data_IF_811317618766
#
_entry.id   IF_811317618766
#
_cell.length_a   1.000
_cell.length_b   1.000
_cell.length_c   1.000
_cell.angle_alpha   90.00
_cell.angle_beta   90.00
_cell.angle_gamma   90.00
#
_symmetry.space_group_name_H-M   'P 1'
#
loop_
_entity.id
_entity.type
_entity.pdbx_description
1 polymer ?
#
# COMPACT_ATOMS: atom_id res chain seq x y z
N UNK A 1 66.17 45.01 -49.93
CA UNK A 1 64.92 46.50 -50.20
C UNK A 1 64.25 46.37 -48.73
N UNK A 2 64.09 46.84 -48.00
CA UNK A 2 63.90 47.20 -46.46
C UNK A 2 62.85 48.58 -46.77
N UNK A 3 61.65 48.47 -46.71
CA UNK A 3 60.78 49.96 -46.69
C UNK A 3 61.03 50.45 -45.71
N UNK A 4 61.71 51.10 -44.98
CA UNK A 4 61.36 51.67 -43.92
C UNK A 4 60.76 53.85 -44.42
N UNK A 5 59.75 53.62 -43.80
CA UNK A 5 58.61 55.19 -44.01
C UNK A 5 59.39 56.05 -42.75
N UNK A 6 60.16 57.08 -43.79
CA UNK A 6 60.64 57.71 -42.81
C UNK A 6 59.76 59.08 -42.99
N UNK A 7 59.40 60.01 -41.50
CA UNK A 7 59.19 61.04 -41.69
C UNK A 7 59.88 61.87 -40.85
N UNK A 8 60.41 63.07 -41.07
CA UNK A 8 61.36 63.48 -40.63
C UNK A 8 60.94 65.25 -40.00
N UNK A 9 60.97 65.73 -39.25
CA UNK A 9 60.68 67.38 -38.88
C UNK A 9 62.05 68.09 -38.76
N UNK A 10 61.94 69.13 -39.83
CA UNK A 10 63.12 69.77 -40.14
C UNK A 10 64.07 70.67 -39.24
N UNK A 11 63.78 70.58 -38.29
CA UNK A 11 64.39 71.78 -36.92
C UNK A 11 65.40 71.01 -36.32
N UNK A 12 65.55 69.28 -35.64
CA UNK A 12 66.00 68.55 -34.76
C UNK A 12 66.37 66.93 -35.54
N UNK A 13 68.32 66.99 -35.99
CA UNK A 13 68.53 66.16 -36.05
C UNK A 13 67.92 64.68 -35.04
N UNK A 14 67.27 64.27 -34.90
CA UNK A 14 66.03 62.75 -34.50
C UNK A 14 65.48 62.63 -35.84
N UNK A 15 66.31 61.37 -36.15
CA UNK A 15 65.16 60.12 -36.90
C UNK A 15 64.38 59.38 -35.73
N UNK A 16 63.53 59.71 -35.80
CA UNK A 16 63.15 58.24 -34.77
C UNK A 16 62.64 57.61 -35.65
N UNK A 17 62.65 56.19 -35.34
CA UNK A 17 62.25 55.09 -36.43
C UNK A 17 60.96 55.21 -35.72
N UNK A 18 60.13 55.19 -36.15
CA UNK A 18 57.81 54.62 -36.80
C UNK A 18 58.62 53.32 -35.93
N UNK A 19 58.56 52.70 -34.97
CA UNK A 19 58.82 51.43 -34.55
C UNK A 19 57.31 50.88 -35.03
N UNK A 20 57.23 49.95 -35.91
CA UNK A 20 55.72 49.33 -36.36
C UNK A 20 55.17 48.78 -35.25
N UNK A 21 54.47 49.75 -34.26
CA UNK A 21 54.06 49.28 -32.98
C UNK A 21 52.64 48.82 -33.32
N UNK A 22 52.15 47.34 -32.72
CA UNK A 22 50.38 47.21 -32.98
C UNK A 22 50.35 47.55 -32.02
N UNK A 23 48.82 47.83 -31.81
CA UNK A 23 48.08 48.23 -31.13
C UNK A 23 48.06 47.57 -29.78
N UNK A 24 48.03 48.05 -28.34
CA UNK A 24 47.70 47.28 -26.97
C UNK A 24 46.24 46.72 -27.43
N UNK A 25 46.70 44.89 -26.97
CA UNK A 25 45.88 44.13 -26.59
C UNK A 25 44.78 44.43 -25.58
N UNK A 26 43.41 44.20 -25.66
CA UNK A 26 42.25 44.27 -24.27
C UNK A 26 42.67 43.57 -23.40
N UNK A 27 42.01 43.94 -22.35
CA UNK A 27 42.09 42.65 -21.05
C UNK A 27 41.36 41.72 -21.70
N UNK A 28 42.15 40.47 -21.58
CA UNK A 28 40.83 38.98 -21.60
C UNK A 28 40.44 38.65 -20.64
N UNK A 29 38.86 39.08 -20.40
CA UNK A 29 38.04 38.30 -19.15
C UNK A 29 38.51 36.76 -18.79
N UNK A 30 38.24 36.06 -17.76
CA UNK A 30 38.99 35.22 -17.61
C UNK A 30 39.92 34.15 -18.15
N UNK A 31 41.23 34.94 -18.20
CA UNK A 31 42.30 34.66 -19.26
C UNK A 31 43.42 35.96 -18.80
N UNK A 32 44.47 35.66 -18.89
CA UNK A 32 45.43 36.46 -19.36
C UNK A 32 46.45 35.87 -20.28
N UNK A 33 47.65 37.06 -20.88
CA UNK A 33 48.65 36.70 -22.24
C UNK A 33 49.85 37.21 -21.54
N UNK A 34 50.81 36.65 -22.21
CA UNK A 34 52.03 36.75 -22.14
C UNK A 34 53.22 37.21 -23.24
N UNK A 35 53.29 38.29 -23.56
CA UNK A 35 53.54 38.71 -25.08
C UNK A 35 55.46 38.87 -24.79
N UNK A 36 56.37 38.67 -25.50
CA UNK A 36 58.00 38.26 -25.35
C UNK A 36 58.11 39.99 -25.70
N UNK A 37 57.47 40.72 -26.36
CA UNK A 37 57.76 41.79 -26.71
C UNK A 37 57.53 43.01 -26.53
N UNK A 38 56.05 42.80 -25.99
CA UNK A 38 55.15 43.93 -25.73
C UNK A 38 54.39 44.08 -26.82
N UNK A 39 54.20 45.14 -27.36
CA UNK A 39 53.94 45.45 -28.99
C UNK A 39 54.45 45.59 -29.95
N UNK A 40 55.94 45.04 -29.67
CA UNK A 40 56.86 45.70 -31.40
C UNK A 40 56.51 44.30 -31.98
N UNK A 41 56.85 45.13 -33.19
CA UNK A 41 56.62 44.66 -34.59
C UNK A 41 57.50 42.76 -34.29
N UNK A 42 56.96 42.02 -34.36
CA UNK A 42 57.67 40.21 -34.59
C UNK A 42 57.14 39.91 -33.12
N UNK A 43 56.68 40.58 -32.00
CA UNK A 43 56.56 40.57 -30.65
C UNK A 43 55.22 39.08 -30.47
N UNK A 44 55.32 37.95 -30.12
CA UNK A 44 54.69 36.97 -29.89
C UNK A 44 54.05 36.94 -28.84
N UNK A 45 52.68 36.91 -28.66
CA UNK A 45 51.76 36.93 -27.60
C UNK A 45 50.93 35.47 -26.99
N UNK A 46 50.88 34.52 -25.93
CA UNK A 46 50.84 33.60 -25.83
C UNK A 46 49.79 33.29 -25.02
N UNK A 47 48.38 33.37 -25.29
CA UNK A 47 47.23 33.43 -24.25
C UNK A 47 47.07 32.19 -23.45
N UNK A 48 46.18 32.38 -22.50
CA UNK A 48 46.29 31.43 -21.01
C UNK A 48 44.65 31.93 -20.43
N UNK A 49 43.75 30.74 -20.17
CA UNK A 49 42.46 30.93 -19.57
C UNK A 49 42.16 30.81 -18.07
N UNK A 50 41.72 30.93 -17.17
CA UNK A 50 41.74 30.60 -16.19
C UNK A 50 41.19 29.39 -15.73
N UNK A 51 41.04 28.42 -15.16
CA UNK A 51 40.74 27.14 -14.57
C UNK A 51 39.49 26.97 -15.08
N UNK A 52 38.56 25.91 -15.78
CA UNK A 52 37.16 25.98 -16.02
C UNK A 52 36.97 26.57 -17.69
N UNK A 53 38.12 27.74 -18.29
CA UNK A 53 37.73 28.08 -19.45
C UNK A 53 38.77 27.01 -20.54
N UNK A 54 37.88 27.70 -21.68
CA UNK A 54 39.17 26.82 -23.00
C UNK A 54 39.13 28.57 -24.14
N UNK A 55 40.27 28.83 -24.74
CA UNK A 55 40.71 29.47 -25.46
C UNK A 55 39.40 28.97 -27.27
N UNK A 56 38.96 29.79 -27.03
CA UNK A 56 38.12 30.09 -28.32
C UNK A 56 39.09 30.86 -29.66
N UNK A 57 39.54 30.58 -31.02
CA UNK A 57 40.62 31.40 -31.36
C UNK A 57 42.22 31.02 -30.98
N UNK A 58 42.62 31.88 -32.09
CA UNK A 58 44.25 31.83 -31.66
C UNK A 58 44.93 31.72 -30.58
N UNK A 59 45.83 30.65 -30.09
CA UNK A 59 46.31 30.30 -28.73
C UNK A 59 47.56 31.11 -28.91
N UNK A 60 48.00 31.90 -29.73
CA UNK A 60 48.92 32.65 -29.65
C UNK A 60 48.78 34.13 -31.35
N UNK A 61 49.12 35.13 -31.10
CA UNK A 61 49.20 36.23 -32.16
C UNK A 61 50.47 36.48 -31.86
N UNK A 62 51.23 37.16 -33.18
CA UNK A 62 51.85 37.51 -33.67
C UNK A 62 51.96 38.98 -34.55
N UNK A 63 52.78 40.21 -33.36
CA UNK A 63 52.72 41.57 -34.26
C UNK A 63 53.31 41.71 -35.65
N UNK A 64 52.19 42.07 -36.65
CA UNK A 64 52.60 42.12 -37.84
C UNK A 64 53.51 43.40 -38.17
N UNK A 65 54.35 43.86 -39.46
CA UNK A 65 54.20 44.45 -40.12
C UNK A 65 53.16 46.04 -40.32
N UNK A 66 51.62 45.46 -40.30
CA UNK A 66 51.41 46.20 -41.32
C UNK A 66 50.40 46.93 -39.70
N UNK A 67 50.72 46.49 -38.65
CA UNK A 67 50.36 47.29 -37.14
C UNK A 67 49.71 46.38 -36.80
N UNK A 68 48.92 45.28 -37.00
CA UNK A 68 47.87 44.46 -36.71
C UNK A 68 48.78 42.97 -36.35
N UNK A 69 47.77 42.09 -35.01
CA UNK A 69 47.94 40.89 -35.07
C UNK A 69 47.00 40.14 -35.66
N UNK A 70 47.85 38.96 -36.34
CA UNK A 70 47.75 37.85 -36.98
C UNK A 70 46.90 37.06 -36.06
N UNK A 71 46.01 36.26 -37.05
CA UNK A 71 44.85 35.85 -36.41
C UNK A 71 43.43 35.75 -35.89
N UNK A 72 43.25 35.12 -35.48
CA UNK A 72 41.35 35.36 -34.46
C UNK A 72 41.75 35.86 -33.43
N UNK A 73 41.20 36.73 -32.80
CA UNK A 73 40.86 37.11 -31.38
C UNK A 73 40.61 36.28 -30.09
N UNK A 74 41.47 35.57 -29.35
CA UNK A 74 40.85 34.92 -28.52
C UNK A 74 39.73 35.24 -27.77
N UNK A 75 39.16 33.94 -27.10
CA UNK A 75 38.03 34.46 -26.44
C UNK A 75 38.02 33.07 -25.32
N UNK A 76 37.96 33.30 -24.12
CA UNK A 76 38.11 32.57 -23.00
C UNK A 76 36.30 31.93 -22.51
N UNK A 77 35.83 31.07 -23.31
CA UNK A 77 34.51 30.20 -22.95
C UNK A 77 34.78 29.23 -22.08
N UNK A 78 33.74 29.36 -21.07
CA UNK A 78 33.26 28.28 -19.62
C UNK A 78 32.93 27.54 -20.80
N UNK A 79 33.82 26.29 -20.54
CA UNK A 79 33.36 24.68 -20.90
C UNK A 79 33.21 23.57 -19.79
N UNK A 80 33.51 23.92 -18.66
CA UNK A 80 33.46 22.87 -17.16
C UNK A 80 32.02 23.16 -17.23
N UNK A 81 31.88 21.75 -16.74
CA UNK A 81 30.19 22.11 -15.90
C UNK A 81 30.11 21.49 -14.71
N UNK A 82 29.34 22.31 -14.08
CA UNK A 82 29.18 22.40 -12.59
C UNK A 82 29.22 21.34 -11.69
N UNK A 83 29.90 21.03 -10.68
CA UNK A 83 29.74 19.72 -9.81
C UNK A 83 29.00 20.24 -8.68
N UNK A 84 28.13 18.75 -9.12
CA UNK A 84 27.31 18.38 -8.30
C UNK A 84 27.45 17.15 -6.79
N UNK A 85 27.03 17.48 -5.81
CA UNK A 85 27.23 16.60 -4.56
C UNK A 85 25.98 16.11 -4.45
N UNK A 86 25.74 14.56 -4.75
CA UNK A 86 24.68 14.29 -4.55
C UNK A 86 24.22 13.75 -2.56
N UNK A 87 22.77 13.94 -2.52
CA UNK A 87 22.32 12.79 -1.38
C UNK A 87 22.93 11.60 -1.66
N UNK A 88 23.29 10.91 -0.75
CA UNK A 88 23.60 9.10 -0.85
C UNK A 88 21.42 8.57 -0.92
N UNK A 89 21.79 7.17 -1.51
CA UNK A 89 20.74 6.66 -2.11
C UNK A 89 20.47 5.89 -0.43
N UNK A 90 19.60 5.83 -0.40
CA UNK A 90 18.88 5.59 0.99
C UNK A 90 17.78 4.43 1.43
N UNK A 91 17.13 4.07 1.96
CA UNK A 91 16.20 2.51 2.13
C UNK A 91 15.30 3.20 3.25
N UNK A 92 14.22 3.20 3.17
CA UNK A 92 12.82 3.46 4.12
C UNK A 92 11.79 2.66 4.17
N UNK A 93 11.89 1.92 5.50
CA UNK A 93 10.78 1.23 5.80
C UNK A 93 9.25 2.07 6.21
N UNK A 94 8.37 1.41 5.23
CA UNK A 94 6.63 1.79 5.91
C UNK A 94 6.54 1.87 7.04
N UNK A 95 5.73 2.81 7.83
CA UNK A 95 5.63 2.87 9.34
C UNK A 95 4.00 1.59 9.44
N UNK A 96 3.55 1.67 10.62
CA UNK A 96 2.62 0.45 11.16
C UNK A 96 1.49 0.91 10.49
N UNK A 97 0.93 -0.13 9.70
CA UNK A 97 -0.80 -0.05 9.29
C UNK A 97 -0.18 1.11 7.92
N UNK A 98 1.07 1.42 7.30
CA UNK A 98 0.66 2.26 5.79
C UNK A 98 1.43 1.75 5.17
N UNK A 99 1.66 2.00 3.89
CA UNK A 99 2.35 1.11 2.44
C UNK A 99 3.47 2.05 1.64
N UNK A 100 3.44 3.48 2.43
CA UNK A 100 4.43 4.30 2.20
C UNK A 100 4.77 4.89 3.10
N UNK A 101 6.38 5.86 2.80
CA UNK A 101 6.98 6.42 3.55
C UNK A 101 7.41 7.88 3.47
N UNK A 102 6.73 8.69 4.30
CA UNK A 102 7.35 9.70 4.59
C UNK A 102 9.25 10.29 4.07
N UNK A 103 9.99 10.83 3.07
CA UNK A 103 11.44 10.54 2.42
C UNK A 103 11.92 11.65 2.63
N UNK A 104 12.49 12.62 3.99
CA UNK A 104 13.34 14.20 3.68
C UNK A 104 14.70 13.62 3.18
N UNK A 105 15.11 14.55 2.55
CA UNK A 105 16.58 14.66 1.95
C UNK A 105 16.85 16.47 1.75
N UNK A 106 18.69 16.80 2.58
CA UNK A 106 18.69 17.90 1.71
C UNK A 106 19.02 18.21 0.05
N UNK A 107 18.90 19.64 0.42
CA UNK A 107 19.37 19.94 -1.18
C UNK A 107 20.94 19.92 -1.58
N UNK A 108 20.90 18.73 -2.78
CA UNK A 108 22.50 19.41 -3.07
C UNK A 108 23.50 20.34 -3.38
N UNK A 109 24.43 20.11 -2.29
CA UNK A 109 25.49 21.24 -2.79
C UNK A 109 26.00 20.89 -4.45
N UNK A 110 25.99 22.20 -5.05
CA UNK A 110 26.56 22.57 -6.50
C UNK A 110 27.80 23.78 -6.26
N UNK A 111 28.64 23.48 -6.92
CA UNK A 111 29.95 24.41 -7.65
C UNK A 111 30.09 24.12 -8.36
N UNK A 112 30.21 25.59 -9.28
CA UNK A 112 31.20 25.32 -10.33
C UNK A 112 32.73 25.87 -10.40
N UNK A 113 33.73 25.59 -11.12
CA UNK A 113 35.20 25.62 -10.96
C UNK A 113 35.40 27.07 -11.89
N UNK A 114 34.64 27.10 -13.02
CA UNK A 114 34.72 28.75 -13.62
C UNK A 114 34.44 29.78 -13.01
N UNK A 115 33.20 29.95 -13.15
CA UNK A 115 32.44 31.62 -12.21
C UNK A 115 31.95 31.42 -11.05
N UNK A 116 31.39 30.03 -10.46
CA UNK A 116 31.08 30.06 -9.10
C UNK A 116 29.46 30.22 -9.02
N UNK A 117 28.59 30.77 -10.54
CA UNK A 117 27.38 31.17 -10.86
C UNK A 117 26.78 29.67 -11.38
N UNK A 118 25.55 29.65 -10.63
CA UNK A 118 24.19 28.49 -11.02
C UNK A 118 23.20 28.67 -11.09
N UNK A 119 22.84 29.08 -12.67
CA UNK A 119 21.71 29.76 -13.11
C UNK A 119 20.26 28.85 -12.66
N UNK A 120 20.11 27.68 -12.60
CA UNK A 120 19.08 26.73 -11.98
C UNK A 120 19.37 25.50 -11.95
N UNK A 121 18.40 24.88 -10.59
CA UNK A 121 18.61 23.69 -10.32
C UNK A 121 17.41 22.85 -10.66
N UNK A 122 17.35 21.95 -11.16
CA UNK A 122 15.96 21.52 -11.42
C UNK A 122 15.99 20.15 -10.64
N UNK A 123 15.00 19.34 -9.92
CA UNK A 123 14.50 17.81 -9.48
C UNK A 123 13.66 17.46 -10.65
N UNK A 124 13.53 16.22 -10.69
CA UNK A 124 12.95 15.13 -11.38
C UNK A 124 12.65 13.80 -10.55
N UNK A 125 11.34 13.85 -10.38
CA UNK A 125 11.33 12.70 -9.47
C UNK A 125 9.99 13.41 -7.95
N UNK A 126 9.45 12.42 -7.19
CA UNK A 126 8.94 12.49 -6.10
C UNK A 126 9.79 13.92 -4.99
N UNK A 127 8.83 14.70 -4.30
CA UNK A 127 9.72 16.07 -4.08
C UNK A 127 9.84 15.15 -2.52
N UNK A 128 11.19 15.78 -1.79
CA UNK A 128 11.46 15.39 0.18
C UNK A 128 10.22 16.37 0.51
N UNK A 129 9.91 15.47 1.25
CA UNK A 129 8.81 15.28 2.80
C UNK A 129 7.18 15.15 1.65
N UNK A 130 7.57 14.56 0.57
CA UNK A 130 5.71 13.57 0.17
C UNK A 130 6.20 12.79 0.54
N UNK A 131 4.98 11.61 0.49
CA UNK A 131 4.50 10.05 0.85
C UNK A 131 5.32 9.69 -1.01
N UNK A 132 5.76 8.64 -0.54
CA UNK A 132 6.37 7.92 -1.55
C UNK A 132 5.67 6.17 -1.23
N UNK A 133 5.11 5.61 -2.46
CA UNK A 133 4.84 4.35 -2.25
C UNK A 133 5.66 3.50 -2.51
N UNK A 134 5.30 1.88 -1.94
CA UNK A 134 6.58 1.04 -2.43
C UNK A 134 6.91 0.97 -3.31
N UNK A 135 8.22 0.65 -3.36
CA UNK A 135 9.10 0.36 -4.43
C UNK A 135 10.80 1.34 -4.57
N UNK A 136 11.16 1.65 -5.80
CA UNK A 136 12.30 2.30 -6.08
C UNK A 136 12.00 3.30 -6.64
N UNK A 137 12.34 4.65 -6.30
CA UNK A 137 12.11 6.33 -7.00
C UNK A 137 13.44 6.71 -6.80
N UNK A 138 13.67 7.29 -8.21
CA UNK A 138 14.64 7.94 -8.94
C UNK A 138 14.54 9.37 -9.06
N UNK A 139 15.80 9.94 -8.05
CA UNK A 139 15.63 11.06 -7.97
C UNK A 139 16.76 11.89 -8.69
N UNK A 140 16.41 12.83 -9.41
CA UNK A 140 17.57 13.47 -10.51
C UNK A 140 17.63 14.72 -9.97
N UNK A 141 18.63 15.09 -9.88
CA UNK A 141 18.99 16.68 -9.86
C UNK A 141 20.16 17.27 -11.34
N UNK A 142 19.41 18.40 -11.88
CA UNK A 142 20.23 18.70 -13.05
C UNK A 142 20.79 20.33 -12.59
N UNK A 143 21.98 20.26 -12.81
CA UNK A 143 22.13 21.87 -12.58
C UNK A 143 22.93 22.36 -13.91
N UNK A 144 22.46 23.87 -14.48
CA UNK A 144 22.80 24.69 -14.98
C UNK A 144 23.89 26.06 -14.64
N UNK A 145 24.83 26.37 -15.32
CA UNK A 145 25.73 27.25 -14.95
C UNK A 145 25.15 28.13 -15.93
N UNK A 146 26.15 29.47 -16.04
CA UNK A 146 25.87 30.61 -16.59
C UNK A 146 26.17 30.45 -18.02
N UNK A 147 26.92 29.86 -18.68
CA UNK A 147 27.18 29.57 -20.05
C UNK A 147 26.37 28.34 -20.77
N UNK A 148 25.48 28.22 -20.03
CA UNK A 148 24.52 26.58 -20.34
C UNK A 148 25.34 25.89 -20.36
N UNK A 149 26.50 24.99 -20.07
CA UNK A 149 26.58 23.57 -19.29
C UNK A 149 25.84 22.82 -18.19
N UNK A 150 25.76 21.69 -18.04
CA UNK A 150 25.07 20.90 -17.41
C UNK A 150 25.54 19.51 -16.73
N UNK A 151 25.13 19.56 -15.89
CA UNK A 151 25.82 18.86 -14.87
C UNK A 151 24.28 17.70 -14.25
N UNK A 152 23.87 16.73 -14.36
CA UNK A 152 23.34 15.84 -13.36
C UNK A 152 23.92 14.70 -12.94
N UNK A 153 22.90 14.79 -11.57
CA UNK A 153 23.42 13.47 -10.41
C UNK A 153 21.99 12.96 -10.27
N UNK A 154 22.25 11.70 -9.88
CA UNK A 154 20.67 10.72 -9.41
C UNK A 154 21.21 9.67 -8.18
N UNK A 155 19.97 10.04 -7.63
CA UNK A 155 20.22 8.85 -6.05
C UNK A 155 18.87 8.05 -6.16
N UNK A 156 19.10 7.04 -5.27
CA UNK A 156 17.47 6.42 -5.24
C UNK A 156 17.13 5.85 -3.93
N UNK A 157 15.63 6.61 -4.23
CA UNK A 157 15.19 6.46 -2.75
C UNK A 157 14.59 5.07 -2.43
N UNK A 158 14.58 3.98 -2.10
CA UNK A 158 13.80 2.58 -1.83
C UNK A 158 12.75 2.38 -0.75
N UNK A 159 11.66 2.60 -0.79
CA UNK A 159 10.42 2.32 0.10
C UNK A 159 10.61 1.13 0.15
N UNK A 160 10.23 0.23 1.37
CA UNK A 160 9.98 -1.51 1.61
C UNK A 160 9.02 -1.24 2.74
N UNK A 161 8.34 -2.11 2.24
CA UNK A 161 6.55 -2.66 3.23
C UNK A 161 7.16 -4.18 3.62
N UNK A 162 7.58 -3.83 5.08
CA UNK A 162 7.29 -5.62 5.69
C UNK A 162 6.86 -6.25 5.85
N UNK A 163 6.55 -7.38 5.53
CA UNK A 163 5.01 -8.05 5.25
C UNK A 163 5.02 -9.60 5.90
N UNK A 164 3.92 -9.81 6.66
CA UNK A 164 3.80 -11.42 7.53
C UNK A 164 3.76 -12.28 6.54
N UNK A 165 3.80 -13.59 6.94
CA UNK A 165 3.04 -14.83 5.79
C UNK A 165 1.20 -14.46 5.42
N UNK A 166 0.65 -14.18 5.09
CA UNK A 166 -0.33 -14.29 4.33
C UNK A 166 -0.88 -15.35 5.43
N UNK A 167 -2.04 -14.76 6.25
CA UNK A 167 -2.93 -15.87 7.04
C UNK A 167 -4.13 -16.58 6.49
N UNK A 168 -3.96 -18.35 6.18
CA UNK A 168 -5.06 -18.50 6.17
C UNK A 168 -6.28 -18.94 7.48
N UNK A 169 -7.71 -18.37 6.73
CA UNK A 169 -8.90 -18.79 7.33
C UNK A 169 -8.87 -19.82 7.83
N UNK A 170 -9.18 -19.68 9.43
CA UNK A 170 -9.73 -21.19 10.16
C UNK A 170 -10.53 -21.74 9.33
N UNK A 171 -10.72 -23.36 9.87
CA UNK A 171 -11.75 -24.34 8.85
C UNK A 171 -13.22 -23.39 9.75
N UNK A 172 -14.11 -23.47 9.31
CA UNK A 172 -15.79 -22.78 9.77
C UNK A 172 -15.27 -21.54 10.52
N UNK A 173 -14.24 -20.52 10.11
CA UNK A 173 -14.46 -19.20 10.05
C UNK A 173 -13.86 -18.09 9.37
N UNK A 174 -13.73 -17.01 9.05
CA UNK A 174 -12.72 -16.25 8.33
C UNK A 174 -11.96 -15.22 9.08
N UNK A 175 -11.57 -14.18 8.26
CA UNK A 175 -10.19 -13.92 8.76
C UNK A 175 -10.89 -12.01 7.77
N UNK A 176 -10.64 -11.22 8.68
CA UNK A 176 -10.65 -9.66 8.16
C UNK A 176 -9.70 -9.01 8.83
N UNK A 177 -8.86 -8.24 7.91
CA UNK A 177 -7.69 -7.74 8.40
C UNK A 177 -7.73 -6.24 7.89
N UNK A 178 -7.18 -4.97 8.55
CA UNK A 178 -6.62 -3.88 8.32
C UNK A 178 -6.12 -3.80 7.29
N UNK A 179 -5.51 -2.42 6.59
CA UNK A 179 -4.51 -2.11 5.91
C UNK A 179 -4.66 -3.05 4.24
N UNK A 180 -3.39 -3.47 4.03
CA UNK A 180 -3.22 -4.38 2.66
C UNK A 180 -3.03 -6.18 3.24
N UNK A 181 -3.90 -6.26 4.76
CA UNK A 181 -4.21 -7.76 5.03
C UNK A 181 -2.47 -8.28 5.98
N UNK A 182 -1.43 -7.78 5.62
CA UNK A 182 -0.23 -8.42 5.79
C UNK A 182 1.02 -8.06 6.49
N UNK A 183 0.64 -6.03 5.84
CA UNK A 183 2.11 -5.30 5.94
C UNK A 183 2.27 -5.24 7.84
N UNK A 184 3.47 -4.89 8.06
CA UNK A 184 3.45 -4.11 9.41
C UNK A 184 2.51 -3.51 9.96
N UNK A 185 2.35 -4.03 11.27
CA UNK A 185 1.47 -3.36 11.75
C UNK A 185 -0.14 -3.62 11.53
N UNK A 186 -0.50 -4.00 10.38
CA UNK A 186 -1.55 -5.06 10.26
C UNK A 186 -2.19 -6.09 11.48
N UNK A 187 -3.67 -5.56 11.48
CA UNK A 187 -3.90 -6.35 12.65
C UNK A 187 -5.31 -7.08 11.97
N UNK A 188 -5.17 -8.37 12.09
CA UNK A 188 -6.44 -9.22 11.07
C UNK A 188 -7.16 -10.06 12.78
N UNK A 189 -8.40 -9.63 12.56
CA UNK A 189 -9.59 -10.31 13.29
C UNK A 189 -9.78 -11.84 12.56
N UNK A 190 -10.09 -12.63 13.86
CA UNK A 190 -10.42 -13.80 13.47
C UNK A 190 -12.35 -14.32 14.07
N UNK A 191 -12.86 -14.54 12.49
CA UNK A 191 -14.23 -14.80 13.09
C UNK A 191 -14.81 -16.14 12.96
N UNK A 192 -15.32 -16.24 13.74
CA UNK A 192 -16.17 -17.70 13.29
C UNK A 192 -17.44 -18.22 12.58
N UNK A 193 -17.98 -18.89 12.20
CA UNK A 193 -19.08 -19.20 11.29
C UNK A 193 -20.28 -19.10 12.30
N UNK A 194 -21.69 -19.19 12.09
CA UNK A 194 -22.57 -19.47 13.24
C UNK A 194 -22.81 -21.19 13.47
N UNK A 195 -22.48 -20.92 14.75
CA UNK A 195 -22.65 -22.39 15.75
C UNK A 195 -21.29 -22.97 15.86
N UNK A 196 -20.26 -22.39 15.79
CA UNK A 196 -18.54 -22.01 15.82
C UNK A 196 -18.50 -21.18 16.94
N UNK A 197 -17.30 -21.33 17.63
CA UNK A 197 -16.81 -20.54 18.43
C UNK A 197 -15.18 -20.44 18.77
N UNK A 198 -14.76 -19.47 19.12
CA UNK A 198 -13.38 -18.85 17.95
C UNK A 198 -12.94 -19.44 20.07
N UNK A 199 -11.31 -20.46 20.06
CA UNK A 199 -10.36 -20.31 20.64
C UNK A 199 -8.92 -20.30 20.15
N UNK A 200 -8.42 -19.36 20.93
CA UNK A 200 -7.49 -18.72 21.19
C UNK A 200 -7.59 -17.29 21.00
N UNK A 201 -7.14 -16.78 20.28
CA UNK A 201 -6.73 -14.95 20.07
C UNK A 201 -7.86 -14.48 19.61
N UNK A 202 -8.32 -13.16 20.33
CA UNK A 202 -9.64 -12.55 18.70
C UNK A 202 -8.82 -12.34 17.47
N UNK A 203 -7.44 -11.58 17.74
CA UNK A 203 -6.80 -10.77 16.67
C UNK A 203 -5.18 -10.99 16.82
N UNK A 204 -4.81 -10.74 15.73
CA UNK A 204 -2.86 -11.27 15.63
C UNK A 204 -2.71 -9.94 14.82
N UNK A 205 -1.71 -9.55 15.26
CA UNK A 205 -0.72 -8.09 14.31
C UNK A 205 0.52 -8.87 14.32
N UNK A 206 0.66 -8.20 12.78
CA UNK A 206 1.95 -8.25 12.32
C UNK A 206 2.97 -7.74 12.52
N UNK A 207 3.89 -7.82 13.39
CA UNK A 207 5.08 -7.53 13.66
C UNK A 207 6.39 -7.35 12.93
N UNK A 208 7.45 -6.06 13.01
CA UNK A 208 8.01 -5.91 12.94
C UNK A 208 9.17 -7.09 12.59
N UNK A 209 9.64 -7.88 12.87
CA UNK A 209 10.22 -9.49 12.69
C UNK A 209 9.47 -10.00 11.79
N UNK A 210 8.75 -9.57 10.99
CA UNK A 210 8.25 -10.12 10.07
C UNK A 210 6.90 -11.47 10.21
N UNK A 211 6.65 -11.29 11.73
CA UNK A 211 5.74 -12.73 11.96
C UNK A 211 4.58 -12.34 13.10
N UNK A 212 3.33 -12.79 12.80
CA UNK A 212 2.52 -12.63 13.89
C UNK A 212 2.45 -13.01 14.97
N UNK A 213 1.86 -12.23 15.82
CA UNK A 213 1.67 -12.30 17.23
C UNK A 213 0.98 -13.21 17.41
N UNK A 214 1.62 -14.01 18.63
CA UNK A 214 0.88 -15.44 19.34
C UNK A 214 0.49 -16.38 18.44
N UNK A 215 -0.39 -16.99 18.50
CA UNK A 215 -0.67 -18.20 17.67
C UNK A 215 -1.89 -18.19 16.97
N UNK A 216 -2.50 -19.22 15.88
CA UNK A 216 -3.39 -18.75 15.48
C UNK A 216 -4.84 -19.27 15.92
N UNK A 217 -5.84 -18.34 16.29
CA UNK A 217 -7.02 -19.20 16.35
C UNK A 217 -7.85 -20.33 15.71
N UNK A 218 -8.07 -21.20 16.03
CA UNK A 218 -9.70 -21.76 15.73
C UNK A 218 -10.70 -21.93 16.06
N UNK A 219 -11.69 -22.12 14.87
CA UNK A 219 -13.15 -22.15 15.22
C UNK A 219 -13.87 -23.89 15.61
N UNK A 220 -14.43 -24.03 16.80
CA UNK A 220 -14.64 -25.13 17.50
C UNK A 220 -16.36 -24.94 17.48
N UNK A 221 -16.86 -26.19 17.55
CA UNK A 221 -18.55 -26.04 17.63
C UNK A 221 -18.80 -26.03 19.01
N UNK A 222 -19.94 -25.19 18.70
CA UNK A 222 -20.46 -24.53 19.99
C UNK A 222 -20.87 -25.36 20.91
N UNK A 223 -20.34 -25.64 22.15
CA UNK A 223 -21.57 -26.31 23.04
C UNK A 223 -22.03 -25.97 23.33
N UNK A 224 -23.66 -26.57 23.30
CA UNK A 224 -24.87 -25.73 23.58
C UNK A 224 -25.28 -26.99 25.22
N UNK A 225 -25.45 -26.14 26.34
CA UNK A 225 -25.68 -25.76 27.38
C UNK A 225 -27.36 -26.02 27.60
N UNK A 226 -27.65 -27.46 28.13
CA UNK A 226 -28.88 -28.08 27.94
C UNK A 226 -28.91 -27.78 29.41
N UNK A 227 -28.66 -27.86 30.24
CA UNK A 227 -29.20 -27.85 31.31
C UNK A 227 -29.40 -26.32 32.14
N UNK A 228 -30.29 -25.50 31.31
CA UNK A 228 -30.77 -23.90 31.46
C UNK A 228 -31.80 -24.26 32.29
N UNK A 229 -32.09 -23.27 33.38
CA UNK A 229 -33.30 -23.31 33.74
C UNK A 229 -34.63 -21.99 33.20
N UNK A 230 -34.23 -21.39 32.11
CA UNK A 230 -34.95 -20.97 31.21
C UNK A 230 -34.91 -20.70 29.85
N UNK A 231 -36.15 -21.07 29.48
CA UNK A 231 -36.33 -21.27 27.58
C UNK A 231 -35.74 -19.61 27.11
N UNK A 232 -35.29 -18.72 27.79
CA UNK A 232 -34.80 -17.09 27.07
C UNK A 232 -33.24 -17.89 27.22
N UNK A 233 -32.99 -18.55 28.30
CA UNK A 233 -31.49 -18.56 28.70
C UNK A 233 -30.96 -19.35 27.58
N UNK A 234 -31.81 -20.55 27.01
CA UNK A 234 -31.55 -21.19 26.60
C UNK A 234 -31.37 -21.25 24.92
N UNK A 235 -32.36 -20.03 24.43
CA UNK A 235 -32.29 -19.42 23.20
C UNK A 235 -31.73 -18.34 23.36
N UNK A 236 -30.82 -18.02 23.88
CA UNK A 236 -30.37 -16.85 24.09
C UNK A 236 -28.29 -17.29 23.76
N UNK A 237 -28.75 -18.73 24.22
CA UNK A 237 -27.30 -19.39 23.59
C UNK A 237 -26.93 -19.44 22.24
N UNK A 238 -27.98 -19.47 21.25
CA UNK A 238 -27.65 -19.27 19.83
C UNK A 238 -27.81 -17.68 19.39
N UNK A 239 -28.09 -16.67 20.08
CA UNK A 239 -27.79 -15.29 19.74
C UNK A 239 -27.01 -14.70 18.82
N UNK A 240 -26.76 -14.34 17.76
CA UNK A 240 -26.10 -14.28 16.66
C UNK A 240 -25.17 -14.78 16.03
N UNK A 241 -25.63 -16.10 16.61
CA UNK A 241 -25.03 -17.46 16.15
C UNK A 241 -25.82 -18.27 15.13
N UNK A 242 -26.78 -18.90 15.64
CA UNK A 242 -27.51 -19.88 14.67
C UNK A 242 -29.17 -19.35 15.21
N UNK A 243 -29.85 -20.14 14.10
CA UNK A 243 -31.30 -20.02 13.58
C UNK A 243 -32.33 -21.08 14.19
N UNK A 244 -33.04 -21.39 14.76
CA UNK A 244 -33.82 -22.50 15.53
C UNK A 244 -34.84 -22.81 14.66
N UNK A 245 -35.13 -23.93 14.68
CA UNK A 245 -36.25 -24.67 14.33
C UNK A 245 -36.64 -25.59 14.93
N UNK A 246 -38.10 -25.12 15.48
CA UNK A 246 -38.31 -26.13 16.95
C UNK A 246 -39.19 -26.56 16.37
N UNK A 247 -39.66 -27.78 16.52
CA UNK A 247 -40.79 -28.88 16.43
C UNK A 247 -41.36 -29.24 17.56
N UNK A 248 -42.82 -29.24 16.97
CA UNK A 248 -43.62 -30.37 18.38
C UNK A 248 -44.31 -30.95 17.77
N UNK A 249 -44.57 -32.14 18.12
CA UNK A 249 -45.47 -32.76 18.13
C UNK A 249 -46.30 -34.01 19.07
N UNK A 250 -47.40 -34.58 19.28
CA UNK A 250 -48.08 -35.53 19.96
C UNK A 250 -47.05 -36.32 20.33
N UNK A 251 -46.62 -36.88 19.94
CA UNK A 251 -46.12 -38.33 19.83
C UNK A 251 -44.63 -38.57 18.59
N UNK A 252 -43.88 -39.34 18.94
CA UNK A 252 -43.00 -40.06 17.84
C UNK A 252 -43.58 -41.01 16.80
N UNK A 253 -44.70 -41.29 16.97
CA UNK A 253 -45.36 -42.06 16.50
C UNK A 253 -46.45 -41.24 14.86
N UNK A 254 -46.21 -39.97 15.16
CA UNK A 254 -47.09 -38.94 14.30
C UNK A 254 -46.69 -39.05 13.22
N UNK A 255 -47.56 -38.72 12.25
CA UNK A 255 -47.37 -39.09 10.58
C UNK A 255 -46.51 -37.41 10.63
N UNK A 256 -47.19 -36.78 10.61
CA UNK A 256 -46.74 -35.22 10.31
C UNK A 256 -44.63 -35.31 10.95
N UNK A 257 -44.76 -35.73 12.28
CA UNK A 257 -43.58 -36.21 12.44
C UNK A 257 -42.20 -36.16 12.10
N UNK A 258 -43.26 -37.39 11.37
CA UNK A 258 -42.09 -38.41 10.97
C UNK A 258 -41.66 -38.45 9.60
N UNK A 259 -42.45 -37.45 8.66
CA UNK A 259 -42.59 -36.35 7.30
C UNK A 259 -41.49 -35.93 7.48
N UNK A 260 -41.29 -34.70 8.32
CA UNK A 260 -40.80 -33.33 8.69
C UNK A 260 -38.95 -33.92 9.18
N UNK A 261 -38.64 -35.43 10.08
CA UNK A 261 -38.02 -35.43 10.62
C UNK A 261 -36.90 -35.98 9.77
N UNK A 262 -37.77 -37.18 8.46
CA UNK A 262 -36.94 -37.40 7.78
C UNK A 262 -36.52 -36.78 6.98
N UNK A 263 -36.87 -35.87 6.19
CA UNK A 263 -36.43 -34.64 5.39
C UNK A 263 -36.10 -33.46 6.06
N UNK A 264 -35.80 -33.51 7.08
CA UNK A 264 -34.60 -32.59 7.96
C UNK A 264 -33.48 -33.17 7.34
N UNK A 265 -33.35 -34.86 8.43
CA UNK A 265 -32.51 -35.89 8.20
C UNK A 265 -31.44 -35.82 6.68
N UNK A 266 -32.67 -35.68 5.82
CA UNK A 266 -31.94 -35.69 4.52
C UNK A 266 -31.32 -34.28 3.67
N UNK A 267 -31.78 -33.20 4.50
CA UNK A 267 -31.33 -32.06 4.31
C UNK A 267 -30.00 -31.22 5.14
N UNK A 268 -30.04 -31.97 5.85
CA UNK A 268 -28.58 -31.54 7.28
C UNK A 268 -27.25 -30.56 6.55
N UNK A 269 -26.99 -30.89 5.50
CA UNK A 269 -25.78 -30.48 5.11
C UNK A 269 -26.40 -28.62 4.75
N UNK A 270 -27.67 -28.56 4.12
CA UNK A 270 -28.57 -27.35 4.22
C UNK A 270 -28.79 -26.53 4.94
N UNK A 271 -29.21 -26.97 6.08
CA UNK A 271 -29.31 -26.33 7.36
C UNK A 271 -28.13 -26.23 8.03
N UNK A 272 -26.92 -26.72 8.05
CA UNK A 272 -25.65 -26.34 8.72
C UNK A 272 -25.20 -24.91 7.93
N UNK A 273 -25.18 -24.92 6.44
CA UNK A 273 -24.69 -24.06 5.46
C UNK A 273 -25.85 -22.42 6.25
N UNK A 274 -26.81 -22.81 6.54
CA UNK A 274 -27.73 -21.86 7.33
C UNK A 274 -28.10 -21.82 8.58
N UNK A 275 -27.01 -21.92 9.11
CA UNK A 275 -26.43 -21.87 10.53
C UNK A 275 -27.82 -22.13 11.19
N UNK A 276 -28.93 -23.17 10.95
CA UNK A 276 -29.84 -23.55 11.57
C UNK A 276 -29.92 -24.67 12.39
N UNK A 277 -30.28 -25.11 13.74
CA UNK A 277 -30.25 -25.95 15.15
C UNK A 277 -31.72 -26.21 15.01
N UNK A 278 -32.24 -27.60 14.51
CA UNK A 278 -33.01 -28.13 14.59
C UNK A 278 -33.52 -28.44 16.35
N UNK A 279 -34.09 -28.15 17.12
CA UNK A 279 -34.98 -28.63 18.30
C UNK A 279 -36.18 -29.58 18.05
N UNK A 280 -36.01 -31.22 19.08
CA UNK A 280 -37.18 -31.58 19.03
C UNK A 280 -38.16 -31.74 19.86
N UNK A 281 -39.41 -31.55 20.22
CA UNK A 281 -40.11 -31.82 21.36
C UNK A 281 -41.37 -32.10 20.93
N UNK A 282 -40.64 -33.39 21.47
CA UNK A 282 -41.89 -34.81 21.00
C UNK A 282 -42.78 -35.40 21.95
N UNK A 283 -43.89 -35.31 21.98
CA UNK A 283 -44.95 -36.28 23.13
C UNK A 283 -45.38 -35.51 24.23
N UNK A 284 -45.77 -36.25 25.28
CA UNK A 284 -46.77 -35.62 26.04
C UNK A 284 -46.04 -36.31 27.51
N UNK A 285 -46.57 -35.19 29.14
CA UNK A 285 -45.60 -36.21 29.98
C UNK A 285 -46.58 -37.50 30.36
N UNK A 286 -45.95 -38.42 30.83
CA UNK A 286 -44.58 -38.07 32.06
C UNK A 286 -43.58 -38.95 30.69
N UNK A 287 -43.82 -38.77 29.38
CA UNK A 287 -42.91 -39.85 28.56
C UNK A 287 -42.63 -38.73 27.13
N UNK A 288 -42.80 -37.27 27.55
CA UNK A 288 -41.93 -36.18 26.11
C UNK A 288 -40.63 -36.54 26.25
N UNK A 289 -40.00 -36.15 25.17
CA UNK A 289 -38.56 -36.51 25.16
C UNK A 289 -38.19 -34.84 24.17
N UNK A 290 -37.61 -34.11 24.85
CA UNK A 290 -36.97 -32.68 24.00
C UNK A 290 -35.23 -33.13 23.37
N UNK A 291 -35.12 -32.99 22.14
CA UNK A 291 -33.65 -32.94 21.83
C UNK A 291 -33.28 -32.06 20.83
N UNK A 292 -31.94 -31.55 21.04
CA UNK A 292 -31.15 -30.77 20.26
C UNK A 292 -29.52 -31.34 20.10
N UNK A 293 -29.71 -31.42 18.80
CA UNK A 293 -28.89 -32.51 18.27
C UNK A 293 -28.79 -33.69 18.92
N UNK A 294 -27.89 -34.03 19.81
CA UNK A 294 -27.72 -35.28 20.40
C UNK A 294 -27.91 -35.52 21.62
N UNK A 295 -28.43 -34.39 22.32
CA UNK A 295 -28.36 -33.82 23.58
C UNK A 295 -30.17 -34.12 24.08
N UNK A 296 -30.00 -34.38 25.33
CA UNK A 296 -31.48 -34.36 25.47
C UNK A 296 -31.93 -33.07 26.23
N UNK A 297 -33.44 -32.99 26.43
CA UNK A 297 -33.44 -31.48 27.60
C UNK A 297 -34.10 -31.85 28.40
N UNK A 298 -34.33 -31.17 29.29
CA UNK A 298 -34.74 -31.51 30.62
C UNK A 298 -36.54 -31.44 30.36
N UNK A 299 -37.56 -31.95 31.34
CA UNK A 299 -39.01 -31.67 31.52
C UNK A 299 -38.75 -30.53 31.25
N UNK A 300 -38.56 -29.57 32.76
CA UNK A 300 -38.88 -28.51 32.53
C UNK A 300 -38.65 -27.22 31.92
N UNK A 301 -37.25 -27.48 31.21
CA UNK A 301 -36.99 -26.90 29.92
C UNK A 301 -37.87 -27.16 28.72
N UNK A 302 -38.45 -28.22 28.47
CA UNK A 302 -39.24 -28.42 27.29
C UNK A 302 -40.54 -27.53 27.80
N UNK A 303 -40.90 -27.68 28.75
CA UNK A 303 -41.81 -26.95 29.53
C UNK A 303 -41.96 -25.62 29.21
N UNK A 304 -40.71 -25.29 29.59
CA UNK A 304 -40.64 -23.53 29.40
C UNK A 304 -40.88 -22.85 28.02
N UNK A 305 -39.94 -23.84 27.14
CA UNK A 305 -39.87 -23.48 25.55
C UNK A 305 -41.00 -23.66 25.17
N UNK A 306 -42.08 -24.76 25.49
CA UNK A 306 -43.33 -24.96 24.32
C UNK A 306 -44.47 -23.62 25.08
N UNK A 307 -43.98 -22.83 26.64
CA UNK A 307 -44.96 -21.84 27.35
C UNK A 307 -44.27 -20.54 26.42
N UNK A 308 -42.99 -20.40 26.08
CA UNK A 308 -42.26 -19.24 25.79
C UNK A 308 -42.76 -18.77 24.41
N UNK A 309 -42.70 -20.20 23.32
CA UNK A 309 -43.47 -19.91 22.25
C UNK A 309 -44.43 -20.01 21.77
N UNK A 310 -45.29 -20.70 22.62
CA UNK A 310 -46.74 -20.71 22.27
C UNK A 310 -46.95 -22.24 21.59
N UNK A 311 -46.36 -22.69 21.66
CA UNK A 311 -46.19 -24.43 21.12
C UNK A 311 -47.53 -25.32 21.56
N UNK A 312 -48.59 -25.75 21.19
CA UNK A 312 -48.88 -26.95 21.79
C UNK A 312 -48.71 -28.06 20.99
N UNK A 313 -49.29 -29.05 21.57
CA UNK A 313 -49.14 -30.80 22.67
C UNK A 313 -49.87 -31.68 21.27
N UNK A 314 -50.94 -31.06 21.04
CA UNK A 314 -52.03 -31.38 20.53
C UNK A 314 -51.92 -31.97 19.00
N UNK A 315 -51.30 -31.05 18.01
CA UNK A 315 -50.86 -31.27 16.70
C UNK A 315 -49.89 -31.11 16.39
N UNK A 316 -48.90 -31.40 15.13
CA UNK A 316 -47.59 -31.11 14.81
C UNK A 316 -47.72 -29.38 14.82
N UNK A 317 -46.55 -28.88 14.97
CA UNK A 317 -46.59 -27.50 14.74
C UNK A 317 -44.92 -27.17 14.92
N UNK A 318 -44.44 -26.07 13.95
CA UNK A 318 -43.28 -26.09 13.99
C UNK A 318 -42.80 -24.27 14.09
N UNK A 319 -41.93 -23.79 14.45
CA UNK A 319 -41.31 -22.42 15.11
C UNK A 319 -40.05 -22.26 13.91
N UNK A 320 -39.60 -21.30 13.18
CA UNK A 320 -38.18 -20.81 13.05
C UNK A 320 -38.49 -19.36 13.66
N UNK A 321 -37.13 -19.50 14.67
CA UNK A 321 -37.00 -18.12 14.78
C UNK A 321 -35.59 -17.56 14.24
N UNK A 322 -35.14 -16.50 14.05
CA UNK A 322 -33.82 -16.25 13.28
C UNK A 322 -32.62 -16.14 14.72
N UNK A 323 -31.74 -15.42 13.92
CA UNK A 323 -30.80 -15.51 15.22
C UNK A 323 -30.77 -14.46 15.86
N UNK A 324 -31.81 -13.45 16.22
CA UNK A 324 -32.00 -12.47 17.49
C UNK A 324 -33.16 -13.11 18.52
N UNK A 325 -33.39 -14.53 17.91
CA UNK A 325 -34.51 -15.34 18.71
C UNK A 325 -35.74 -14.83 18.92
N UNK A 326 -35.97 -14.06 17.27
CA UNK A 326 -37.65 -13.74 16.92
C UNK A 326 -38.16 -14.44 16.07
N UNK A 327 -39.27 -14.78 16.26
CA UNK A 327 -40.10 -15.87 15.52
C UNK A 327 -40.48 -15.05 14.53
N UNK A 328 -40.01 -15.72 13.20
CA UNK A 328 -40.25 -15.43 11.90
C UNK A 328 -41.59 -16.13 11.28
N UNK A 329 -41.58 -17.19 11.21
CA UNK A 329 -42.70 -18.41 10.87
C UNK A 329 -43.07 -19.51 11.58
N UNK A 330 -44.29 -20.12 11.50
CA UNK A 330 -44.29 -20.88 11.85
C UNK A 330 -45.55 -21.66 11.13
N UNK A 331 -45.23 -23.13 11.18
CA UNK A 331 -46.04 -23.92 10.13
C UNK A 331 -46.93 -25.18 11.09
N UNK A 332 -47.67 -25.29 10.40
CA UNK A 332 -49.09 -26.25 11.03
C UNK A 332 -48.53 -27.88 10.41
N UNK A 333 -48.26 -27.70 9.02
CA UNK A 333 -48.07 -29.29 8.16
C UNK A 333 -46.73 -29.24 7.85
N UNK A 334 -46.17 -30.28 7.43
CA UNK A 334 -44.42 -31.03 6.94
C UNK A 334 -44.63 -29.63 5.39
N UNK A 335 -42.92 -29.15 5.97
CA UNK A 335 -42.90 -28.45 4.72
C UNK A 335 -41.60 -29.10 3.88
N UNK A 336 -41.25 -28.93 2.75
CA UNK A 336 -40.17 -28.98 2.13
C UNK A 336 -38.84 -28.29 2.81
N UNK A 337 -37.74 -29.02 3.03
CA UNK A 337 -36.58 -28.05 3.31
C UNK A 337 -36.15 -27.05 2.16
N UNK A 338 -36.01 -27.14 0.66
CA UNK A 338 -36.28 -26.52 0.24
C UNK A 338 -37.11 -24.86 0.42
N UNK A 339 -38.31 -24.88 0.58
CA UNK A 339 -39.06 -24.37 1.07
C UNK A 339 -38.24 -23.30 2.39
N UNK A 340 -38.18 -23.82 3.41
CA UNK A 340 -37.43 -23.37 4.71
C UNK A 340 -36.51 -22.57 3.89
N UNK A 341 -35.26 -23.58 2.94
CA UNK A 341 -34.25 -22.67 2.73
C UNK A 341 -34.11 -21.14 1.97
N UNK A 342 -35.23 -21.18 0.86
CA UNK A 342 -35.82 -20.07 0.13
C UNK A 342 -36.48 -18.71 0.64
N UNK A 343 -36.93 -18.96 2.44
CA UNK A 343 -37.56 -18.38 2.76
C UNK A 343 -36.21 -17.49 3.97
N UNK A 344 -35.44 -18.68 4.45
CA UNK A 344 -33.84 -18.21 4.69
C UNK A 344 -32.60 -16.65 4.29
N UNK A 345 -33.26 -17.71 2.60
CA UNK A 345 -31.77 -17.01 1.72
C UNK A 345 -32.93 -15.59 1.32
N UNK A 346 -33.71 -15.64 1.43
CA UNK A 346 -34.69 -14.37 0.78
C UNK A 346 -34.77 -13.22 1.88
N UNK A 347 -34.55 -13.92 3.15
CA UNK A 347 -35.66 -12.61 4.32
C UNK A 347 -34.59 -12.61 5.30
N UNK A 348 -33.70 -14.01 5.56
CA UNK A 348 -33.00 -13.83 7.02
C UNK A 348 -31.63 -14.10 6.93
N UNK A 349 -31.22 -14.23 5.65
CA UNK A 349 -29.09 -13.73 5.90
C UNK A 349 -28.94 -12.77 5.36
N UNK A 350 -27.84 -12.25 5.85
CA UNK A 350 -27.06 -11.04 5.69
C UNK A 350 -26.35 -11.14 4.85
N UNK A 351 -25.84 -10.23 4.27
CA UNK A 351 -24.90 -9.91 2.91
C UNK A 351 -23.72 -10.68 3.12
N UNK A 352 -23.04 -11.05 3.84
CA UNK A 352 -22.01 -11.85 4.46
C UNK A 352 -22.57 -13.34 4.23
N UNK A 353 -22.81 -13.87 5.12
CA UNK A 353 -23.79 -15.23 4.85
C UNK A 353 -24.03 -15.58 3.46
N UNK A 354 -24.87 -14.38 2.63
CA UNK A 354 -24.78 -14.91 1.48
C UNK A 354 -23.92 -14.66 0.76
N UNK A 355 -22.88 -14.15 0.85
CA UNK A 355 -21.01 -14.72 0.15
C UNK A 355 -20.77 -16.05 0.25
N UNK A 356 -20.68 -16.18 1.86
CA UNK A 356 -20.45 -17.51 1.93
C UNK A 356 -21.36 -18.90 1.46
N UNK A 357 -22.36 -18.63 1.30
CA UNK A 357 -23.28 -18.97 0.94
C UNK A 357 -22.89 -20.14 -0.93
N UNK A 358 -22.90 -18.80 -1.39
CA UNK A 358 -22.67 -18.76 -2.49
C UNK A 358 -21.46 -20.07 -2.71
N UNK A 359 -20.15 -19.47 -2.05
CA UNK A 359 -18.99 -19.95 -1.97
C UNK A 359 -18.94 -21.22 -1.70
N UNK A 360 -19.99 -21.69 -0.67
CA UNK A 360 -19.97 -23.47 -0.27
C UNK A 360 -21.02 -23.72 -0.91
N UNK A 361 -21.94 -23.65 -2.05
CA UNK A 361 -23.10 -23.76 -2.92
C UNK A 361 -22.39 -25.46 -3.49
N UNK A 362 -21.29 -25.34 -3.87
CA UNK A 362 -20.55 -27.06 -4.19
C UNK A 362 -20.76 -27.84 -3.25
N UNK A 363 -20.64 -28.02 -2.01
CA UNK A 363 -20.28 -28.50 -1.24
C UNK A 363 -21.49 -29.73 -0.35
N UNK A 364 -22.46 -29.31 -0.67
CA UNK A 364 -23.97 -30.36 -0.59
C UNK A 364 -24.53 -30.93 -1.61
N UNK A 365 -24.27 -30.66 -2.87
CA UNK A 365 -24.66 -31.60 -3.98
C UNK A 365 -24.03 -32.95 -3.82
#
# INVERSE_FOLDING_TARGET
>A
MENSQFNCNFLTIFCFVLENLCHVLPALPHGSYHCSDGVSEGSRCDYTCASGYQIEGDRSRICMEDGLWSGAEPVCVDVDPPKIQCPTSRVKFAEPEKLTAVVYWGRPQVKDTADGVITRVTLRGPEPGSEFPEGEHVIRYTAYDQAHNRASCKFIVKVQVRRCPILSPPLHGYITCSSAGNNYGANCEYLCEGGYERQGPASRVCLFSQQWAGTPATCTRMKINVNMNSAGGFIDQFFEKQRLLIISAPSSSDRYYRLQSSALQSANCGFEQRQVVVVELVGEEPNEVGRVREQQLSHDLIEQIRQALHMTRSYFNMVLLDKYGVDRERYRDPIGSDEIFTYIDTYLLSSQEMTQLEAKRENCE
#
